data_IF_756917685566
#
_entry.id   IF_756917685566
#
_cell.length_a   1.000
_cell.length_b   1.000
_cell.length_c   1.000
_cell.angle_alpha   90.00
_cell.angle_beta   90.00
_cell.angle_gamma   90.00
#
_symmetry.space_group_name_H-M   'P 1'
#
loop_
_entity.id
_entity.type
_entity.pdbx_description
1 polymer ?
#
# COMPACT_ATOMS: atom_id res chain seq x y z
N UNK A 1 25.43 24.98 17.01
CA UNK A 1 24.03 25.71 17.96
C UNK A 1 22.74 24.98 17.90
N UNK A 2 22.19 24.24 18.75
CA UNK A 2 20.74 23.81 18.94
C UNK A 2 19.95 24.85 18.47
N UNK A 3 19.27 25.03 17.80
CA UNK A 3 18.47 26.24 18.01
C UNK A 3 17.70 26.07 19.07
N UNK A 4 17.55 27.33 20.34
CA UNK A 4 16.73 27.39 21.46
C UNK A 4 15.09 27.33 21.51
N UNK A 5 14.77 26.33 21.55
CA UNK A 5 13.09 25.99 21.48
C UNK A 5 12.45 26.79 22.36
N UNK A 6 10.86 26.98 22.40
CA UNK A 6 10.19 27.87 22.75
C UNK A 6 9.71 26.72 24.28
N UNK A 7 9.83 25.42 24.14
CA UNK A 7 8.77 24.66 24.71
C UNK A 7 9.94 23.38 25.26
N UNK A 8 9.37 22.83 26.71
CA UNK A 8 9.97 21.81 27.07
C UNK A 8 9.66 20.27 27.06
N UNK A 9 10.60 19.28 26.55
CA UNK A 9 10.86 18.48 26.10
C UNK A 9 9.15 17.16 26.71
N UNK A 10 9.80 17.77 28.16
CA UNK A 10 8.26 16.76 29.00
C UNK A 10 7.19 17.37 28.95
N UNK A 11 6.72 18.82 28.05
CA UNK A 11 5.42 18.98 27.43
C UNK A 11 4.67 18.09 26.41
N UNK A 12 5.35 17.32 25.38
CA UNK A 12 5.40 16.42 24.56
C UNK A 12 4.54 14.95 25.41
N UNK A 13 4.76 14.81 26.20
CA UNK A 13 4.12 13.58 27.20
C UNK A 13 2.31 13.84 26.97
N UNK A 14 1.84 15.32 26.76
CA UNK A 14 0.70 15.79 26.88
C UNK A 14 0.12 15.97 25.47
N UNK A 15 1.02 16.10 24.18
CA UNK A 15 0.66 15.91 23.38
C UNK A 15 0.65 14.24 22.68
N UNK A 16 1.52 13.25 23.20
CA UNK A 16 1.37 11.90 23.21
C UNK A 16 -0.04 11.33 24.08
N UNK A 17 0.28 12.08 25.37
CA UNK A 17 -1.24 11.21 25.74
C UNK A 17 -2.41 11.93 25.06
N UNK A 18 -2.35 12.71 25.02
CA UNK A 18 -3.78 13.91 23.62
C UNK A 18 -4.25 12.57 22.36
N UNK A 19 -2.75 12.63 21.78
CA UNK A 19 -3.10 11.87 20.63
C UNK A 19 -3.65 10.32 21.14
N UNK A 20 -2.96 9.79 21.75
CA UNK A 20 -3.50 8.41 21.77
C UNK A 20 -5.18 8.13 22.59
N UNK A 21 -5.39 9.02 23.01
CA UNK A 21 -7.07 9.42 23.52
C UNK A 21 -7.89 9.70 22.18
N UNK A 22 -7.19 10.50 21.59
CA UNK A 22 -8.17 11.45 20.38
C UNK A 22 -7.80 10.24 19.17
N UNK A 23 -6.81 9.06 18.91
CA UNK A 23 -7.04 8.03 17.94
C UNK A 23 -7.44 7.28 18.38
N UNK A 24 -8.05 6.92 19.72
CA UNK A 24 -8.74 5.83 19.94
C UNK A 24 -10.20 6.14 20.04
N UNK A 25 -10.20 7.57 20.28
CA UNK A 25 -11.99 7.94 20.28
C UNK A 25 -12.66 7.68 18.92
N UNK A 26 -11.09 8.24 17.99
CA UNK A 26 -11.87 8.66 16.84
C UNK A 26 -11.80 7.22 15.85
N UNK A 27 -10.74 5.93 16.29
CA UNK A 27 -10.70 4.85 15.82
C UNK A 27 -12.31 3.84 16.59
N UNK A 28 -12.76 4.17 17.50
CA UNK A 28 -13.78 3.25 17.73
C UNK A 28 -15.11 4.23 17.09
N UNK A 29 -15.14 5.49 16.75
CA UNK A 29 -16.35 6.08 16.10
C UNK A 29 -15.78 5.43 14.58
N UNK A 30 -15.19 5.15 13.94
CA UNK A 30 -14.82 4.91 12.76
C UNK A 30 -15.15 3.38 13.12
N UNK A 31 -14.93 2.57 13.73
CA UNK A 31 -15.25 1.46 13.97
C UNK A 31 -17.09 0.76 14.28
N UNK A 32 -17.80 1.88 14.40
CA UNK A 32 -19.17 2.01 14.71
C UNK A 32 -19.76 2.09 13.36
N UNK A 33 -19.04 2.89 12.16
CA UNK A 33 -19.61 2.48 10.72
C UNK A 33 -19.35 1.19 10.20
N UNK A 34 -20.69 0.83 9.41
CA UNK A 34 -20.36 0.08 8.78
C UNK A 34 -19.30 -0.38 7.73
N UNK A 35 -18.65 -1.89 7.85
CA UNK A 35 -17.79 -2.38 7.13
C UNK A 35 -17.99 -2.11 5.94
N UNK A 36 -16.93 -1.51 5.60
CA UNK A 36 -16.79 -1.35 3.84
C UNK A 36 -17.71 -0.63 3.04
N UNK A 37 -18.18 0.52 4.35
CA UNK A 37 -18.54 1.76 3.63
C UNK A 37 -17.84 2.37 3.25
N UNK A 38 -18.15 3.55 2.48
CA UNK A 38 -17.63 5.34 2.04
C UNK A 38 -17.15 5.33 3.56
N UNK A 39 -18.15 6.02 4.36
CA UNK A 39 -18.86 6.55 5.12
C UNK A 39 -16.96 6.12 6.40
N UNK A 40 -16.96 5.05 6.37
CA UNK A 40 -15.82 3.79 7.04
C UNK A 40 -14.44 4.68 6.33
N UNK A 41 -14.56 4.36 5.21
CA UNK A 41 -13.20 5.15 4.38
C UNK A 41 -12.79 6.14 4.87
N UNK A 42 -14.28 6.95 4.70
CA UNK A 42 -13.53 8.99 4.94
C UNK A 42 -13.24 8.71 6.17
N UNK A 43 -13.91 8.27 7.33
CA UNK A 43 -13.96 8.46 9.09
C UNK A 43 -11.69 7.52 9.26
N UNK A 44 -11.72 6.59 8.72
CA UNK A 44 -10.40 5.94 9.09
C UNK A 44 -9.03 6.98 8.17
N UNK A 45 -9.14 7.99 7.14
CA UNK A 45 -8.49 8.89 6.65
C UNK A 45 -8.45 10.19 7.64
N UNK A 46 -9.39 10.25 8.40
CA UNK A 46 -9.34 11.56 8.98
C UNK A 46 -9.07 11.48 10.79
N UNK A 47 -9.00 10.15 10.73
CA UNK A 47 -8.43 9.86 12.47
C UNK A 47 -7.57 10.32 12.53
N UNK A 48 -6.30 9.99 11.92
CA UNK A 48 -4.89 10.64 12.18
C UNK A 48 -4.88 11.87 11.73
N UNK A 49 -5.34 12.39 11.11
CA UNK A 49 -4.82 14.50 10.79
C UNK A 49 -5.65 14.75 12.07
N UNK A 50 -6.93 14.33 12.27
CA UNK A 50 -7.76 15.10 12.93
C UNK A 50 -7.45 15.31 14.47
N UNK A 51 -7.20 13.72 14.99
CA UNK A 51 -6.30 13.53 16.26
C UNK A 51 -4.94 14.56 16.67
N UNK A 52 -4.23 14.24 15.70
CA UNK A 52 -3.12 15.36 15.37
C UNK A 52 -3.07 17.24 15.90
N UNK A 53 -4.44 17.66 14.52
CA UNK A 53 -4.66 18.84 15.37
C UNK A 53 -5.14 19.11 16.31
N UNK A 54 -6.30 17.98 17.15
CA UNK A 54 -6.88 18.58 18.30
C UNK A 54 -5.57 17.89 19.61
N UNK A 55 -4.76 17.29 19.21
CA UNK A 55 -3.44 16.92 20.29
C UNK A 55 -2.25 18.70 20.20
N UNK A 56 -2.75 18.83 19.26
CA UNK A 56 -1.64 20.59 18.86
C UNK A 56 -2.48 21.18 19.93
N UNK A 57 -3.76 21.78 19.49
CA UNK A 57 -4.53 22.48 19.93
C UNK A 57 -4.50 22.54 21.99
N UNK A 58 -4.80 20.96 22.57
CA UNK A 58 -4.44 20.69 23.78
C UNK A 58 -3.03 20.81 24.07
N UNK A 59 -1.93 20.51 23.28
CA UNK A 59 -0.46 20.84 23.89
C UNK A 59 -0.50 22.16 23.78
N UNK A 60 -0.88 23.13 22.94
CA UNK A 60 -0.20 24.27 23.02
C UNK A 60 -1.35 25.09 24.46
N UNK A 61 -2.33 24.74 24.86
CA UNK A 61 -3.34 25.39 25.96
C UNK A 61 -3.06 24.86 27.18
N UNK A 62 -1.95 24.00 27.66
CA UNK A 62 -1.52 22.79 28.42
C UNK A 62 0.04 24.03 28.49
N UNK A 63 0.91 24.19 27.37
CA UNK A 63 1.75 25.19 27.84
C UNK A 63 1.84 26.66 28.02
N UNK A 64 0.69 27.19 27.47
CA UNK A 64 0.07 27.96 28.22
C UNK A 64 -0.20 28.63 29.44
N UNK A 65 -0.93 27.29 30.08
CA UNK A 65 -1.64 27.52 31.11
C UNK A 65 0.00 26.93 32.53
N UNK A 66 0.45 25.81 32.13
CA UNK A 66 1.26 25.43 32.84
C UNK A 66 2.48 25.41 33.28
N UNK A 67 3.11 25.77 31.97
CA UNK A 67 4.46 26.78 31.84
C UNK A 67 4.36 27.94 31.25
N UNK A 68 3.65 28.80 31.20
CA UNK A 68 3.52 30.01 30.79
C UNK A 68 4.16 30.25 29.75
N UNK A 69 4.38 29.42 28.78
CA UNK A 69 5.45 29.20 28.13
C UNK A 69 3.98 29.33 26.55
N UNK A 70 3.77 31.13 26.10
CA UNK A 70 2.71 31.60 24.56
C UNK A 70 3.47 30.85 23.64
N UNK A 71 3.41 29.87 23.10
CA UNK A 71 3.81 29.16 21.72
C UNK A 71 3.09 30.01 20.41
N UNK A 72 4.16 30.70 19.42
CA UNK A 72 3.39 31.02 18.37
C UNK A 72 3.61 30.39 17.61
N UNK A 73 2.29 29.60 16.27
CA UNK A 73 2.59 28.24 15.16
C UNK A 73 3.48 28.50 14.89
N UNK A 74 4.25 29.95 14.06
CA UNK A 74 4.71 30.29 13.03
C UNK A 74 6.59 30.01 13.76
N UNK A 75 6.65 30.50 15.17
CA UNK A 75 7.95 29.96 15.76
C UNK A 75 8.03 28.48 16.20
N UNK A 76 6.89 27.70 16.18
CA UNK A 76 6.66 26.44 17.11
C UNK A 76 7.16 25.37 15.72
N UNK A 77 7.06 25.36 14.79
CA UNK A 77 7.02 24.71 13.99
C UNK A 77 8.28 25.19 12.36
N UNK A 78 8.93 26.93 12.27
CA UNK A 78 9.90 27.18 12.51
C UNK A 78 9.48 28.00 10.89
N UNK A 79 8.25 28.44 10.40
CA UNK A 79 7.87 29.13 9.43
C UNK A 79 8.99 30.45 9.03
N UNK A 80 9.23 30.84 10.56
CA UNK A 80 9.91 32.51 10.22
C UNK A 80 10.50 32.30 10.12
N UNK A 81 11.77 31.27 9.10
CA UNK A 81 12.94 31.45 8.67
C UNK A 81 13.29 32.23 7.38
N UNK A 82 14.82 32.77 7.28
CA UNK A 82 14.57 33.76 6.20
C UNK A 82 14.72 33.00 4.94
N UNK A 83 15.32 31.75 4.52
CA UNK A 83 15.05 30.76 4.01
C UNK A 83 14.11 29.95 3.53
N UNK A 84 12.97 30.11 4.05
CA UNK A 84 11.84 29.25 3.73
C UNK A 84 11.36 28.58 2.03
N UNK A 85 11.34 29.65 1.77
CA UNK A 85 10.89 29.49 0.09
C UNK A 85 12.00 28.91 -0.51
N UNK A 86 13.84 28.98 -0.15
CA UNK A 86 14.74 27.62 -0.83
C UNK A 86 14.49 26.42 0.03
N UNK A 87 13.57 26.53 1.23
CA UNK A 87 13.18 25.24 1.94
C UNK A 87 12.33 24.32 1.18
N UNK A 88 11.12 25.08 0.52
CA UNK A 88 10.08 24.69 0.18
C UNK A 88 10.71 23.84 -1.47
N UNK A 89 11.11 25.06 -1.96
CA UNK A 89 11.71 24.56 -3.37
C UNK A 89 12.56 23.65 -3.39
N UNK A 90 13.29 23.13 -2.39
CA UNK A 90 14.19 22.00 -2.44
C UNK A 90 13.11 20.66 -2.02
N UNK A 91 12.55 20.78 -1.20
CA UNK A 91 11.74 19.69 -0.85
C UNK A 91 10.35 19.54 -2.01
N UNK A 92 9.68 20.29 -2.89
CA UNK A 92 9.18 20.10 -3.42
C UNK A 92 10.09 19.54 -4.88
N UNK A 93 11.31 19.76 -5.27
CA UNK A 93 12.22 19.10 -5.98
C UNK A 93 12.52 17.88 -5.59
N UNK A 94 12.86 17.47 -4.43
CA UNK A 94 13.29 16.41 -4.08
C UNK A 94 12.06 14.95 -3.88
N UNK A 95 10.51 15.71 -3.88
CA UNK A 95 9.63 14.83 -3.68
C UNK A 95 9.13 14.64 -5.21
N UNK A 96 9.50 15.20 -6.54
CA UNK A 96 9.20 15.35 -7.75
C UNK A 96 10.23 14.02 -8.16
N UNK A 97 11.17 14.53 -7.67
CA UNK A 97 12.28 13.34 -8.15
C UNK A 97 12.21 11.61 -7.79
N UNK A 98 11.46 12.03 -6.53
CA UNK A 98 11.21 10.33 -5.99
C UNK A 98 10.04 9.59 -6.51
N UNK A 99 9.18 10.53 -7.04
CA UNK A 99 7.87 10.80 -7.77
C UNK A 99 8.46 9.66 -9.56
N UNK A 100 9.17 10.51 -9.94
CA UNK A 100 9.52 9.89 -11.14
C UNK A 100 10.47 8.66 -10.98
N UNK A 101 11.34 8.60 -9.58
CA UNK A 101 12.07 7.32 -10.04
C UNK A 101 11.44 6.10 -9.41
N UNK A 102 10.51 6.52 -8.49
CA UNK A 102 9.00 5.46 -8.45
C UNK A 102 8.99 4.89 -9.38
N UNK A 103 8.48 6.02 -10.36
CA UNK A 103 7.39 5.61 -11.18
C UNK A 103 8.28 5.18 -12.65
N UNK A 104 9.50 5.52 -12.93
CA UNK A 104 10.32 4.37 -13.43
C UNK A 104 11.01 3.02 -12.94
N UNK A 105 11.26 3.15 -11.56
CA UNK A 105 11.02 1.79 -11.10
C UNK A 105 9.89 0.67 -11.20
N UNK A 106 8.71 1.23 -10.95
CA UNK A 106 7.26 0.76 -11.59
C UNK A 106 7.62 0.12 -12.97
N UNK A 107 8.06 0.72 -13.79
CA UNK A 107 7.98 0.40 -15.19
C UNK A 107 8.85 -0.33 -15.44
N UNK A 108 10.47 -0.41 -14.78
CA UNK A 108 11.60 -1.51 -14.94
C UNK A 108 10.78 -2.35 -14.56
N UNK A 109 10.51 -2.62 -13.33
CA UNK A 109 9.52 -3.57 -12.96
C UNK A 109 8.53 -4.28 -14.02
N UNK A 110 7.32 -3.74 -14.02
CA UNK A 110 6.45 -4.18 -14.96
C UNK A 110 7.22 -4.82 -16.40
N UNK A 111 8.62 -4.19 -16.47
CA UNK A 111 8.81 -5.05 -18.07
C UNK A 111 9.91 -5.96 -17.70
N UNK A 112 10.37 -6.29 -16.39
CA UNK A 112 11.03 -7.38 -16.50
C UNK A 112 9.99 -8.69 -15.50
N UNK A 113 9.16 -7.89 -15.08
CA UNK A 113 7.63 -9.44 -14.93
C UNK A 113 7.23 -9.63 -16.53
N UNK A 114 7.69 -8.92 -17.36
CA UNK A 114 6.77 -9.26 -18.60
C UNK A 114 7.84 -9.94 -19.51
N UNK A 115 8.76 -9.77 -19.12
CA UNK A 115 9.92 -10.65 -19.72
C UNK A 115 10.02 -11.35 -18.90
N UNK A 116 10.22 -11.54 -18.31
CA UNK A 116 10.65 -13.01 -16.78
C UNK A 116 9.26 -13.85 -17.17
N UNK A 117 7.99 -13.13 -16.49
CA UNK A 117 6.68 -14.06 -16.85
C UNK A 117 6.16 -14.30 -18.20
N UNK A 118 7.40 -14.70 -19.12
CA UNK A 118 7.18 -15.56 -20.20
C UNK A 118 7.08 -16.94 -19.56
N UNK A 119 6.05 -17.53 -18.99
CA UNK A 119 5.89 -18.73 -17.93
C UNK A 119 6.01 -19.37 -19.00
N UNK A 120 7.47 -20.27 -19.02
CA UNK A 120 7.53 -21.78 -19.71
C UNK A 120 6.63 -22.97 -19.89
N UNK A 121 5.38 -22.48 -18.64
CA UNK A 121 4.46 -23.31 -18.86
C UNK A 121 2.85 -23.32 -19.20
N UNK A 122 2.65 -21.48 -19.18
CA UNK A 122 2.06 -21.36 -20.42
C UNK A 122 2.12 -21.18 -21.77
N UNK A 123 3.43 -21.00 -21.91
CA UNK A 123 3.95 -21.37 -23.42
C UNK A 123 3.94 -23.09 -23.58
N UNK A 124 4.08 -23.79 -23.05
CA UNK A 124 2.95 -25.09 -23.29
C UNK A 124 1.98 -25.20 -23.78
N UNK A 125 1.24 -24.84 -23.05
CA UNK A 125 -0.25 -24.24 -23.50
C UNK A 125 -0.97 -24.15 -24.71
N UNK A 126 -0.25 -22.83 -24.70
CA UNK A 126 -0.19 -21.85 -25.97
C UNK A 126 0.48 -22.97 -27.38
N UNK A 127 -0.26 -23.96 -28.26
CA UNK A 127 0.39 -24.68 -28.95
C UNK A 127 0.98 -23.99 -30.28
N UNK A 128 0.09 -23.00 -30.69
CA UNK A 128 0.14 -21.95 -31.58
C UNK A 128 1.56 -21.01 -31.42
N UNK A 129 1.53 -20.77 -30.46
CA UNK A 129 3.09 -19.51 -29.30
C UNK A 129 2.31 -18.14 -29.96
N UNK A 130 1.08 -17.85 -29.77
CA UNK A 130 0.11 -16.52 -30.15
C UNK A 130 0.31 -15.87 -29.08
N UNK A 131 0.56 -16.16 -27.96
CA UNK A 131 0.34 -16.05 -26.40
C UNK A 131 -0.61 -15.64 -25.97
N UNK A 132 -1.58 -16.45 -26.05
CA UNK A 132 -3.16 -16.63 -26.05
C UNK A 132 -3.47 -17.84 -25.75
N UNK A 133 -4.11 -18.34 -24.31
CA UNK A 133 -4.94 -19.92 -24.36
C UNK A 133 -6.02 -19.58 -24.18
N UNK A 134 -6.67 -20.74 -25.46
CA UNK A 134 -7.69 -20.85 -25.76
C UNK A 134 -8.62 -22.13 -25.11
N UNK A 135 -9.49 -21.86 -24.89
CA UNK A 135 -10.41 -22.83 -24.43
C UNK A 135 -10.29 -24.23 -24.95
N UNK A 136 -10.13 -24.26 -25.83
CA UNK A 136 -9.54 -25.39 -27.04
C UNK A 136 -8.12 -26.02 -26.66
N UNK A 137 -7.61 -25.60 -26.09
CA UNK A 137 -5.87 -25.45 -26.06
C UNK A 137 -6.42 -26.03 -24.60
N UNK A 138 -6.99 -25.24 -23.27
CA UNK A 138 -7.37 -25.69 -22.46
C UNK A 138 -7.79 -27.43 -22.33
N UNK A 139 -8.62 -27.64 -22.86
CA UNK A 139 -9.22 -28.81 -23.52
C UNK A 139 -8.66 -30.06 -23.41
N UNK A 140 -7.36 -30.04 -23.67
CA UNK A 140 -6.34 -31.19 -23.92
C UNK A 140 -5.53 -30.96 -23.07
N UNK A 141 -5.46 -30.20 -21.54
CA UNK A 141 -4.49 -30.41 -20.44
C UNK A 141 -4.75 -32.09 -19.84
N UNK A 142 -5.94 -32.27 -20.01
CA UNK A 142 -5.69 -33.48 -19.35
C UNK A 142 -4.96 -34.97 -19.01
N UNK A 143 -4.52 -35.01 -20.50
CA UNK A 143 -3.56 -35.62 -20.90
C UNK A 143 -2.20 -35.36 -20.68
N UNK A 144 -2.07 -33.75 -20.22
CA UNK A 144 -0.60 -32.85 -20.04
C UNK A 144 -0.48 -33.74 -18.13
N UNK A 145 -1.84 -33.77 -17.52
CA UNK A 145 -1.82 -33.69 -15.97
C UNK A 145 -1.77 -35.10 -15.54
N UNK A 146 -2.74 -36.33 -16.64
CA UNK A 146 -1.61 -37.61 -16.44
C UNK A 146 -0.74 -38.03 -16.37
N UNK A 147 0.14 -37.56 -17.08
CA UNK A 147 1.82 -37.44 -16.75
C UNK A 147 2.15 -37.32 -16.18
N UNK A 148 1.92 -36.29 -15.24
CA UNK A 148 2.52 -35.54 -13.85
C UNK A 148 2.56 -36.18 -12.94
N UNK A 149 1.31 -37.00 -12.33
CA UNK A 149 0.62 -37.72 -11.39
C UNK A 149 1.53 -38.76 -11.42
N UNK A 150 2.99 -38.81 -10.90
CA UNK A 150 4.03 -40.05 -11.04
C UNK A 150 3.75 -41.11 -10.19
N UNK A 151 3.25 -40.61 -8.77
CA UNK A 151 2.58 -41.61 -7.69
C UNK A 151 1.45 -42.05 -8.16
N UNK A 152 0.91 -41.51 -8.51
CA UNK A 152 -0.57 -42.12 -9.11
C UNK A 152 -1.95 -42.02 -8.00
N UNK A 153 -1.43 -41.08 -7.33
CA UNK A 153 -2.43 -41.03 -6.10
C UNK A 153 -3.57 -40.00 -6.27
N UNK A 154 -3.74 -39.18 -7.42
CA UNK A 154 -4.93 -38.57 -8.35
C UNK A 154 -5.05 -37.26 -7.53
N UNK A 155 -3.74 -36.22 -7.01
CA UNK A 155 -3.28 -35.44 -6.15
C UNK A 155 -2.16 -35.03 -7.31
N UNK A 156 -1.85 -33.54 -7.57
CA UNK A 156 -0.80 -33.02 -7.91
C UNK A 156 0.34 -32.45 -6.59
N UNK A 157 1.43 -32.79 -6.58
CA UNK A 157 2.40 -32.51 -5.82
C UNK A 157 2.95 -31.45 -6.45
N UNK A 158 3.65 -30.58 -5.29
CA UNK A 158 4.36 -29.47 -6.12
C UNK A 158 5.76 -29.88 -6.54
N UNK A 159 6.62 -31.25 -5.73
CA UNK A 159 7.31 -32.01 -6.54
C UNK A 159 7.38 -32.51 -7.82
N UNK A 160 6.22 -33.13 -7.60
CA UNK A 160 5.61 -33.84 -9.11
C UNK A 160 5.84 -32.67 -10.37
N UNK A 161 4.98 -31.44 -9.96
CA UNK A 161 5.15 -30.09 -10.47
C UNK A 161 6.51 -29.40 -10.93
N UNK A 162 7.21 -29.42 -9.92
CA UNK A 162 8.62 -28.83 -9.88
C UNK A 162 9.32 -30.13 -10.89
N UNK A 163 9.32 -30.98 -10.75
CA UNK A 163 10.22 -32.34 -11.16
C UNK A 163 10.48 -32.29 -12.81
N UNK A 164 9.59 -31.75 -13.43
CA UNK A 164 8.73 -31.59 -14.97
C UNK A 164 9.45 -29.81 -15.25
N UNK A 165 9.83 -29.19 -14.60
CA UNK A 165 10.56 -27.57 -14.55
C UNK A 165 10.64 -27.11 -15.99
N UNK A 166 10.76 -28.03 -17.21
CA UNK A 166 11.09 -27.55 -18.40
C UNK A 166 9.49 -27.53 -19.19
N UNK A 167 8.31 -28.46 -18.45
CA UNK A 167 7.08 -28.15 -19.11
C UNK A 167 6.28 -27.18 -18.48
N UNK A 168 6.45 -27.05 -17.47
CA UNK A 168 5.85 -26.23 -16.40
C UNK A 168 6.82 -24.74 -16.15
N UNK A 169 6.94 -23.48 -16.54
CA UNK A 169 7.45 -22.42 -15.71
C UNK A 169 6.96 -22.54 -14.60
N UNK A 170 7.67 -21.39 -13.97
CA UNK A 170 7.76 -21.25 -12.31
C UNK A 170 6.17 -21.30 -11.64
N UNK A 171 6.29 -22.17 -10.47
CA UNK A 171 4.66 -22.67 -10.39
C UNK A 171 3.62 -21.99 -10.03
N UNK A 172 3.50 -20.43 -10.11
CA UNK A 172 2.90 -19.59 -10.01
C UNK A 172 1.40 -19.41 -11.06
N UNK A 173 1.64 -20.16 -12.57
CA UNK A 173 0.18 -20.70 -13.60
C UNK A 173 -0.27 -21.65 -12.73
N UNK A 174 -0.52 -22.75 -11.60
CA UNK A 174 -0.55 -23.38 -11.74
C UNK A 174 -1.44 -23.50 -10.18
N UNK A 175 -0.91 -22.10 -9.57
CA UNK A 175 -1.41 -21.82 -8.34
C UNK A 175 -3.11 -20.99 -8.45
N UNK A 176 -3.12 -20.67 -9.84
CA UNK A 176 -5.13 -20.82 -10.39
C UNK A 176 -5.81 -21.67 -9.68
N UNK A 177 -5.34 -22.99 -9.94
CA UNK A 177 -6.38 -24.28 -9.71
C UNK A 177 -5.92 -24.28 -8.54
N UNK A 178 -5.28 -24.29 -7.53
CA UNK A 178 -5.33 -24.48 -5.92
C UNK A 178 -6.34 -23.50 -5.20
N UNK A 179 -7.90 -23.11 -5.40
CA UNK A 179 -8.71 -22.43 -5.15
C UNK A 179 -8.39 -22.67 -3.26
N UNK A 180 -8.17 -23.35 -2.78
CA UNK A 180 -8.29 -23.77 -1.40
C UNK A 180 -7.31 -23.52 -1.28
N UNK A 181 -6.22 -22.78 -1.59
CA UNK A 181 -4.70 -23.00 -0.84
C UNK A 181 -3.87 -24.00 -0.11
N UNK A 182 -4.42 -25.01 -0.65
CA UNK A 182 -3.45 -25.73 0.05
C UNK A 182 -2.16 -26.62 -0.27
N UNK A 183 -1.47 -25.81 -1.67
CA UNK A 183 -0.57 -26.00 -2.03
C UNK A 183 -0.60 -27.45 -3.12
N UNK A 184 -1.98 -28.06 -2.72
CA UNK A 184 -1.59 -29.57 -3.63
C UNK A 184 -3.09 -29.01 -4.96
N UNK A 185 -2.92 -29.76 -5.76
CA UNK A 185 -4.16 -29.46 -6.26
C UNK A 185 -5.27 -31.12 -6.73
N UNK A 186 -5.90 -31.18 -6.68
CA UNK A 186 -7.11 -32.24 -6.13
C UNK A 186 -7.61 -32.22 -7.50
N UNK A 187 -8.26 -33.35 -7.12
CA UNK A 187 -9.07 -33.82 -8.73
C UNK A 187 -10.29 -32.88 -9.27
N UNK A 188 -11.19 -32.28 -8.34
CA UNK A 188 -12.23 -32.03 -7.70
C UNK A 188 -11.81 -30.17 -8.52
N UNK A 189 -10.79 -29.95 -8.03
CA UNK A 189 -9.85 -28.61 -8.22
C UNK A 189 -9.92 -28.25 -10.12
N UNK A 190 -9.04 -30.08 -10.21
CA UNK A 190 -8.95 -30.17 -11.41
C UNK A 190 -10.43 -29.82 -12.62
N UNK A 191 -11.29 -30.59 -12.01
CA UNK A 191 -12.45 -30.74 -12.52
C UNK A 191 -13.41 -29.33 -12.51
N UNK A 192 -13.23 -28.58 -11.88
CA UNK A 192 -13.85 -27.67 -11.59
C UNK A 192 -12.94 -26.44 -12.24
N UNK A 193 -11.88 -26.39 -12.40
CA UNK A 193 -10.77 -25.45 -12.80
C UNK A 193 -11.45 -24.81 -14.48
N UNK A 194 -12.11 -25.67 -15.37
CA UNK A 194 -12.92 -24.72 -16.63
C UNK A 194 -14.08 -23.62 -15.61
N UNK A 195 -14.60 -23.82 -14.60
CA UNK A 195 -15.39 -23.31 -14.15
C UNK A 195 -14.53 -22.08 -13.30
N UNK A 196 -13.78 -22.14 -12.87
CA UNK A 196 -12.77 -21.05 -11.71
C UNK A 196 -11.95 -20.34 -13.05
N UNK A 197 -11.73 -21.10 -14.64
CA UNK A 197 -11.02 -20.04 -15.45
C UNK A 197 -12.34 -19.14 -15.96
N UNK A 198 -13.14 -19.56 -16.31
CA UNK A 198 -14.22 -18.76 -16.79
C UNK A 198 -14.51 -17.92 -15.77
N UNK A 199 -14.33 -17.57 -14.74
CA UNK A 199 -14.43 -16.75 -13.93
C UNK A 199 -13.83 -15.50 -13.97
N UNK A 200 -12.44 -16.10 -14.28
CA UNK A 200 -11.19 -15.19 -14.43
C UNK A 200 -11.43 -14.05 -15.82
N UNK A 201 -12.02 -14.64 -16.91
CA UNK A 201 -12.25 -14.17 -18.03
C UNK A 201 -13.55 -12.97 -18.01
N UNK A 202 -12.82 -11.81 -17.27
CA UNK A 202 -13.73 -10.77 -16.92
C UNK A 202 -14.12 -10.02 -18.32
N UNK A 203 -13.89 -9.83 -18.97
CA UNK A 203 -14.11 -9.02 -20.46
C UNK A 203 -14.87 -10.22 -21.24
N UNK A 204 -15.38 -11.28 -20.97
CA UNK A 204 -16.23 -12.21 -21.55
C UNK A 204 -15.76 -12.85 -23.29
N UNK A 205 -14.44 -12.32 -23.40
CA UNK A 205 -13.95 -12.66 -24.60
C UNK A 205 -14.06 -14.24 -25.15
N UNK A 206 -13.69 -14.96 -24.05
CA UNK A 206 -13.47 -16.13 -24.60
C UNK A 206 -12.14 -16.73 -24.47
N UNK A 207 -11.45 -15.78 -23.97
CA UNK A 207 -9.82 -15.77 -23.90
C UNK A 207 -9.40 -15.18 -22.32
N UNK A 208 -8.30 -16.18 -21.96
CA UNK A 208 -7.78 -14.99 -20.51
C UNK A 208 -6.30 -14.79 -21.46
N UNK A 209 -5.91 -13.35 -20.74
CA UNK A 209 -5.33 -12.84 -20.89
C UNK A 209 -4.12 -12.71 -20.05
N UNK A 210 -2.82 -12.71 -19.81
CA UNK A 210 -1.85 -12.80 -18.82
C UNK A 210 -2.33 -11.51 -17.82
N UNK A 211 -3.05 -10.83 -17.85
CA UNK A 211 -3.65 -9.56 -17.21
C UNK A 211 -4.47 -10.50 -15.71
N UNK A 212 -5.58 -11.31 -16.95
CA UNK A 212 -6.45 -12.20 -16.06
C UNK A 212 -6.06 -13.44 -15.32
N UNK A 213 -4.97 -13.94 -15.87
CA UNK A 213 -4.19 -14.89 -15.34
C UNK A 213 -3.20 -14.75 -14.35
N UNK A 214 -2.70 -13.25 -14.24
CA UNK A 214 -1.90 -13.06 -13.20
C UNK A 214 -2.54 -12.55 -12.02
N UNK A 215 -2.29 -12.96 -10.50
CA UNK A 215 -2.74 -12.65 -9.48
C UNK A 215 -2.04 -11.21 -9.12
N UNK A 216 -2.70 -10.49 -10.31
CA UNK A 216 -2.46 -8.83 -9.82
C UNK A 216 -2.97 -8.44 -8.49
N UNK A 217 -1.33 -8.61 -7.91
CA UNK A 217 -1.40 -7.74 -6.39
C UNK A 217 -2.95 -7.33 -6.26
N UNK A 218 -3.65 -7.75 -4.76
CA UNK A 218 -4.98 -7.10 -5.08
C UNK A 218 -4.66 -5.56 -4.56
N UNK A 219 -5.29 -4.64 -5.60
CA UNK A 219 -5.45 -2.89 -5.47
C UNK A 219 -5.65 -2.84 -4.29
N UNK A 220 -4.93 -1.62 -3.65
CA UNK A 220 -4.95 -1.42 -2.33
C UNK A 220 -6.94 -0.58 -2.73
N UNK A 221 -7.31 -1.53 -1.81
CA UNK A 221 -8.62 -1.16 -1.42
C UNK A 221 -9.16 0.25 -1.68
N UNK A 222 -8.22 1.66 -1.58
CA UNK A 222 -8.83 2.79 -1.69
C UNK A 222 -8.72 3.18 -3.24
N UNK A 223 -7.81 2.70 -3.86
CA UNK A 223 -7.39 2.92 -5.51
C UNK A 223 -8.67 2.37 -5.92
N UNK A 224 -9.02 0.83 -5.61
CA UNK A 224 -10.52 0.32 -6.07
C UNK A 224 -11.52 1.23 -6.38
N UNK A 225 -11.45 2.00 -4.55
CA UNK A 225 -12.57 2.50 -4.31
C UNK A 225 -12.54 4.36 -5.38
N UNK A 226 -11.15 5.18 -4.93
CA UNK A 226 -11.26 5.56 -6.16
C UNK A 226 -11.64 5.66 -7.78
N UNK A 227 -11.24 4.97 -7.97
CA UNK A 227 -11.86 4.02 -9.19
C UNK A 227 -13.40 4.50 -9.71
N UNK A 228 -13.90 3.73 -8.16
CA UNK A 228 -15.37 3.64 -8.20
C UNK A 228 -16.39 4.73 -8.39
N UNK A 229 -15.25 5.86 -7.86
CA UNK A 229 -15.75 7.48 -7.56
C UNK A 229 -15.73 8.01 -8.98
N UNK A 230 -14.81 7.87 -9.80
CA UNK A 230 -15.00 8.62 -11.02
C UNK A 230 -15.65 7.80 -11.88
N UNK A 231 -16.39 6.56 -12.00
CA UNK A 231 -17.31 5.92 -12.57
C UNK A 231 -18.34 6.26 -12.47
N UNK A 232 -18.71 6.49 -10.91
CA UNK A 232 -19.89 7.01 -10.57
C UNK A 232 -19.76 8.53 -10.59
N UNK A 233 -19.37 8.88 -11.00
CA UNK A 233 -19.13 10.76 -11.06
C UNK A 233 -19.12 11.14 -9.63
N UNK A 234 -18.94 11.43 -8.84
CA UNK A 234 -18.77 10.97 -7.21
C UNK A 234 -17.75 12.30 -7.08
N UNK A 235 -17.96 13.34 -7.92
CA UNK A 235 -16.36 14.46 -7.74
C UNK A 235 -16.61 14.71 -6.50
N UNK A 236 -17.20 15.60 -5.54
CA UNK A 236 -17.27 15.88 -4.36
C UNK A 236 -16.12 15.07 -3.28
N UNK A 237 -16.72 13.99 -3.59
CA UNK A 237 -16.12 12.63 -2.53
C UNK A 237 -14.54 12.32 -2.89
N UNK A 238 -14.64 12.59 -4.72
CA UNK A 238 -13.27 12.35 -4.95
C UNK A 238 -12.45 13.29 -4.32
N UNK A 239 -12.99 14.72 -4.63
CA UNK A 239 -11.92 16.05 -4.70
C UNK A 239 -11.32 16.50 -2.69
N UNK A 240 -12.75 15.70 -1.92
CA UNK A 240 -12.00 15.38 -0.44
C UNK A 240 -10.69 14.19 -0.37
N UNK A 241 -10.54 13.09 -1.10
CA UNK A 241 -9.72 12.50 -1.19
C UNK A 241 -8.77 12.86 -2.02
N UNK A 242 -8.40 13.91 -2.74
CA UNK A 242 -7.31 14.47 -3.32
C UNK A 242 -6.79 15.79 -2.55
N UNK A 243 -7.89 16.21 -1.54
CA UNK A 243 -7.57 17.40 -0.94
C UNK A 243 -6.76 16.90 0.21
N UNK A 244 -7.26 15.48 0.80
CA UNK A 244 -6.96 15.08 2.08
C UNK A 244 -5.48 14.53 1.82
N UNK A 245 -5.25 14.33 0.36
CA UNK A 245 -3.37 13.46 -0.20
C UNK A 245 -2.80 14.43 -0.43
N UNK A 246 -3.48 15.88 -1.22
CA UNK A 246 -2.34 16.86 -1.78
C UNK A 246 -1.95 18.12 -0.70
N UNK A 247 -2.82 18.29 0.32
CA UNK A 247 -2.90 19.33 1.18
C UNK A 247 -3.12 18.81 2.81
N UNK A 248 -3.63 18.35 2.95
CA UNK A 248 -3.47 17.96 4.39
C UNK A 248 -2.82 16.88 5.05
N UNK A 249 -2.34 15.86 4.26
CA UNK A 249 -1.62 15.24 4.70
C UNK A 249 0.11 15.52 4.96
N UNK A 250 0.35 16.30 3.65
CA UNK A 250 1.95 17.01 3.72
C UNK A 250 1.97 18.13 5.06
N UNK A 251 1.32 18.61 5.02
CA UNK A 251 1.04 19.73 6.13
C UNK A 251 1.01 18.69 7.30
N UNK A 252 0.36 18.18 7.76
CA UNK A 252 0.12 17.11 8.99
C UNK A 252 1.76 16.82 9.20
N UNK A 253 2.25 15.88 8.27
CA UNK A 253 3.51 15.43 8.28
C UNK A 253 4.69 16.39 8.53
N UNK A 254 4.53 17.61 7.81
CA UNK A 254 5.43 18.24 7.53
C UNK A 254 5.48 19.37 9.75
N UNK A 255 4.23 18.99 10.23
CA UNK A 255 4.55 19.23 11.34
C UNK A 255 4.71 18.45 12.17
N UNK A 256 3.97 17.14 12.33
CA UNK A 256 4.71 15.94 12.97
C UNK A 256 6.01 15.74 12.97
N UNK A 257 6.45 15.26 12.05
CA UNK A 257 7.91 14.87 11.95
C UNK A 257 9.16 16.15 11.80
N UNK A 258 8.73 17.25 10.84
CA UNK A 258 9.93 18.06 11.03
C UNK A 258 9.69 19.20 12.24
N UNK A 259 8.33 19.27 12.58
CA UNK A 259 7.98 20.42 13.63
C UNK A 259 8.36 19.93 14.69
N UNK A 260 8.02 18.55 15.15
CA UNK A 260 7.91 17.99 16.33
C UNK A 260 8.72 16.78 16.72
N UNK A 261 9.18 15.63 16.11
CA UNK A 261 9.47 14.59 16.09
C UNK A 261 11.21 14.73 15.94
N UNK A 262 11.81 15.32 14.49
CA UNK A 262 12.72 15.22 14.40
C UNK A 262 13.74 16.22 15.45
N UNK A 263 12.92 17.80 16.11
CA UNK A 263 13.69 18.55 17.16
C UNK A 263 13.55 17.78 18.33
N UNK A 264 12.78 17.14 18.64
CA UNK A 264 12.28 16.36 19.82
C UNK A 264 13.80 15.19 20.03
N UNK A 265 13.85 14.15 19.04
CA UNK A 265 15.32 13.26 19.11
C UNK A 265 16.06 14.43 18.70
N UNK A 266 16.37 15.43 18.01
CA UNK A 266 17.73 16.25 18.23
C UNK A 266 18.00 16.82 19.26
N UNK A 267 17.53 16.99 20.40
CA UNK A 267 17.54 17.51 21.39
C UNK A 267 18.78 16.51 22.24
N UNK A 268 18.49 15.32 22.03
CA UNK A 268 19.44 14.30 22.71
C UNK A 268 20.65 14.71 22.42
N UNK A 269 20.90 15.52 21.31
CA UNK A 269 22.82 15.54 20.64
C UNK A 269 22.90 15.33 19.94
N UNK A 270 22.72 13.93 18.91
CA UNK A 270 22.76 13.68 18.44
C UNK A 270 21.74 14.32 16.56
N UNK A 271 22.20 15.11 15.74
CA UNK A 271 21.28 15.58 14.69
C UNK A 271 21.22 14.65 13.28
N UNK A 272 22.30 14.00 13.42
CA UNK A 272 22.32 12.81 12.39
C UNK A 272 21.36 11.25 12.81
N UNK A 273 21.22 11.23 13.70
CA UNK A 273 20.83 9.70 14.39
C UNK A 273 18.77 10.50 13.93
N UNK A 274 18.55 11.56 15.06
CA UNK A 274 17.04 12.42 14.90
C UNK A 274 16.75 12.31 13.26
N UNK A 275 17.67 13.01 11.99
CA UNK A 275 17.45 12.98 10.96
C UNK A 275 16.77 11.31 10.20
N UNK A 276 17.76 10.32 10.49
CA UNK A 276 17.51 8.88 10.52
C UNK A 276 16.41 8.02 11.01
N UNK A 277 16.30 8.36 12.44
CA UNK A 277 15.06 8.50 12.77
C UNK A 277 13.61 8.40 12.51
N UNK A 278 13.70 9.60 12.69
CA UNK A 278 12.37 10.58 12.35
C UNK A 278 11.88 10.04 10.64
N UNK A 279 13.13 9.85 10.12
CA UNK A 279 12.62 9.17 8.56
C UNK A 279 12.33 7.75 8.52
N UNK A 280 12.40 6.87 9.15
CA UNK A 280 12.35 5.52 9.81
C UNK A 280 10.83 5.44 10.14
N UNK A 281 10.68 6.25 10.81
CA UNK A 281 9.08 5.92 11.68
C UNK A 281 8.62 6.87 10.61
N UNK A 282 8.55 7.76 9.86
CA UNK A 282 7.88 8.57 8.73
C UNK A 282 7.63 6.90 7.73
N UNK A 283 8.53 6.60 7.15
CA UNK A 283 8.64 5.26 6.02
C UNK A 283 7.29 4.38 7.23
N UNK A 284 7.07 3.82 8.84
CA UNK A 284 6.87 2.97 9.22
C UNK A 284 5.23 3.36 8.83
N UNK A 285 5.04 4.70 8.63
CA UNK A 285 3.51 4.87 8.59
C UNK A 285 2.71 4.86 7.09
N UNK A 286 3.60 4.69 6.66
CA UNK A 286 3.14 4.30 5.38
C UNK A 286 3.59 3.30 4.57
N UNK A 287 4.11 2.30 5.63
CA UNK A 287 4.09 1.07 5.24
C UNK A 287 2.88 -0.17 5.88
N UNK A 288 2.09 -0.15 4.72
CA UNK A 288 0.82 -0.74 4.68
C UNK A 288 1.47 -2.78 4.84
N UNK A 289 1.36 -3.32 6.06
CA UNK A 289 1.86 -4.30 6.60
C UNK A 289 0.90 -5.62 5.54
N UNK A 290 0.35 -5.31 5.08
CA UNK A 290 -0.68 -6.29 3.84
C UNK A 290 -0.62 -5.91 2.29
N UNK A 291 0.55 -5.82 1.90
CA UNK A 291 1.31 -5.76 0.49
C UNK A 291 1.98 -6.13 -0.24
N UNK A 292 2.61 -7.34 0.63
CA UNK A 292 3.70 -7.85 -0.01
C UNK A 292 3.25 -9.74 0.38
#
# INVERSE_FOLDING_TARGET
MLSKRQWHPESLITFGASLMITLGLGGSIAGLLENESAEQMVANILVLPVAILISLFVWFQVNRKFYNLPMSFSDTFGFRRKKLLQCLVSGLIVGVSLVLTAMLLAFVSAKIIETLGKDAGLASLDEDNNGIITIEEWQNIDKALVSLDVNKDGQLSKEEIMDKSNIFGDASSLIVLDTNEDMLISKEEIQNAAVNLASLDKNNDGQLSGEEITTKANPQKLVIFIADLVEKKRYIMLGFFVCMAVLVAPIVEEILFRGILYPAIKQIGFPRLAAISTAIIFALFHVNLVTF
#
